data_IF_051711916132
#
_entry.id   IF_051711916132
#
_cell.length_a   1.000
_cell.length_b   1.000
_cell.length_c   1.000
_cell.angle_alpha   90.00
_cell.angle_beta   90.00
_cell.angle_gamma   90.00
#
_symmetry.space_group_name_H-M   'P 1'
#
loop_
_entity.id
_entity.type
_entity.pdbx_description
1 polymer ?
#
# COMPACT_ATOMS: atom_id res chain seq x y z
N UNK A 1 15.64 23.90 -6.23
CA UNK A 1 15.21 23.25 -4.76
C UNK A 1 15.00 22.58 -4.46
N UNK A 2 13.51 21.98 -5.10
CA UNK A 2 12.60 20.78 -4.93
C UNK A 2 13.64 19.11 -5.17
N UNK A 3 14.57 19.49 -6.22
CA UNK A 3 15.44 18.01 -6.42
C UNK A 3 15.96 18.16 -5.33
N UNK A 4 16.66 18.52 -4.34
CA UNK A 4 17.73 18.73 -2.87
C UNK A 4 16.04 17.63 -1.72
N UNK A 5 15.20 18.18 -1.68
CA UNK A 5 14.13 17.71 -0.61
C UNK A 5 14.02 16.42 -1.10
N UNK A 6 13.24 15.90 -2.08
CA UNK A 6 13.27 15.07 -3.41
C UNK A 6 14.54 13.75 -2.32
N UNK A 7 15.83 13.95 -2.57
CA UNK A 7 16.61 13.36 -2.55
C UNK A 7 17.04 12.96 -0.81
N UNK A 8 16.85 14.09 0.03
CA UNK A 8 17.23 13.93 1.42
C UNK A 8 16.10 13.27 1.56
N UNK A 9 14.33 13.21 1.55
CA UNK A 9 13.51 12.60 1.81
C UNK A 9 13.86 11.08 1.73
N UNK A 10 14.05 10.96 0.68
CA UNK A 10 14.58 9.44 -0.20
C UNK A 10 15.28 8.95 0.38
N UNK A 11 16.89 9.00 0.82
CA UNK A 11 17.87 8.88 1.41
C UNK A 11 16.97 8.53 2.73
N UNK A 12 16.47 9.59 3.61
CA UNK A 12 15.85 9.52 4.88
C UNK A 12 15.16 7.88 4.89
N UNK A 13 14.34 7.91 3.81
CA UNK A 13 13.27 6.92 3.91
C UNK A 13 13.94 5.31 4.13
N UNK A 14 14.98 5.20 2.90
CA UNK A 14 15.63 4.12 3.14
C UNK A 14 16.66 3.80 3.89
N UNK A 15 17.27 5.12 5.01
CA UNK A 15 18.29 4.29 5.71
C UNK A 15 17.57 4.19 7.09
N UNK A 16 16.64 4.24 7.01
CA UNK A 16 15.31 4.28 8.62
C UNK A 16 14.59 3.02 7.91
N UNK A 17 13.96 3.40 6.96
CA UNK A 17 13.00 2.02 6.28
C UNK A 17 13.95 0.52 6.29
N UNK A 18 15.25 0.31 5.55
CA UNK A 18 15.27 -1.07 5.69
C UNK A 18 16.35 -1.32 6.77
N UNK A 19 16.43 -0.74 7.77
CA UNK A 19 17.19 -1.23 9.60
C UNK A 19 16.16 -1.78 9.72
N UNK A 20 14.70 -0.88 10.08
CA UNK A 20 13.68 -0.65 11.02
C UNK A 20 13.21 -2.03 10.40
N UNK A 21 12.65 -2.42 9.14
CA UNK A 21 11.81 -3.87 8.92
C UNK A 21 12.68 -4.90 9.10
N UNK A 22 14.02 -4.91 8.73
CA UNK A 22 15.12 -5.92 9.06
C UNK A 22 15.04 -6.29 10.76
N UNK A 23 15.03 -5.35 11.54
CA UNK A 23 14.52 -5.58 12.83
C UNK A 23 13.48 -6.12 13.23
N UNK A 24 12.19 -5.14 12.54
CA UNK A 24 11.17 -5.78 12.35
C UNK A 24 11.21 -7.66 12.27
N UNK A 25 11.59 -8.16 11.14
CA UNK A 25 11.28 -9.43 10.97
C UNK A 25 12.32 -10.60 11.64
N UNK A 26 13.62 -10.34 12.52
CA UNK A 26 14.30 -10.31 13.24
C UNK A 26 13.80 -10.44 14.40
N UNK A 27 12.73 -9.61 14.83
CA UNK A 27 12.07 -9.28 16.54
C UNK A 27 10.72 -10.29 16.21
N UNK A 28 10.53 -10.50 14.98
CA UNK A 28 8.82 -11.54 14.95
C UNK A 28 9.83 -13.24 14.82
N UNK A 29 10.82 -13.39 14.23
CA UNK A 29 11.23 -14.59 14.91
C UNK A 29 11.78 -15.55 15.62
N UNK A 30 12.68 -14.07 16.52
CA UNK A 30 12.76 -14.46 17.53
C UNK A 30 12.02 -14.54 18.83
N UNK A 31 10.83 -14.05 18.71
CA UNK A 31 9.85 -13.92 19.68
C UNK A 31 8.39 -14.70 19.16
N UNK A 32 8.35 -15.16 18.44
CA UNK A 32 6.96 -15.74 17.78
C UNK A 32 6.73 -16.13 18.92
N UNK A 33 5.69 -16.57 19.73
CA UNK A 33 5.67 -17.57 20.90
C UNK A 33 4.26 -18.06 20.09
N UNK A 34 3.91 -19.39 21.38
CA UNK A 34 2.59 -20.17 20.39
C UNK A 34 1.27 -19.95 20.29
N UNK A 35 1.10 -18.63 21.15
CA UNK A 35 -0.02 -18.43 21.23
C UNK A 35 -0.10 -17.16 20.35
N UNK A 36 0.82 -16.79 19.44
CA UNK A 36 0.11 -15.18 18.38
C UNK A 36 0.87 -15.87 17.09
N UNK A 37 1.07 -16.97 16.91
CA UNK A 37 1.58 -17.48 15.52
C UNK A 37 0.82 -17.10 14.58
N UNK A 38 -0.12 -16.98 14.75
CA UNK A 38 -1.62 -16.82 13.07
C UNK A 38 -1.03 -14.90 13.16
N UNK A 39 -0.73 -14.32 14.20
CA UNK A 39 -0.52 -12.64 14.07
C UNK A 39 0.81 -12.65 13.63
N UNK A 40 2.07 -13.19 14.31
CA UNK A 40 3.08 -13.02 13.93
C UNK A 40 3.41 -13.32 12.79
N UNK A 41 3.06 -14.22 11.75
CA UNK A 41 2.53 -14.33 10.25
C UNK A 41 1.88 -13.53 9.45
N UNK A 42 1.19 -12.54 10.06
CA UNK A 42 0.38 -10.97 9.42
C UNK A 42 1.36 -10.14 9.58
N UNK A 43 2.20 -10.12 10.91
CA UNK A 43 3.06 -9.19 10.68
C UNK A 43 4.14 -9.49 10.02
N UNK A 44 4.89 -10.85 9.60
CA UNK A 44 6.07 -10.61 9.15
C UNK A 44 5.39 -10.78 7.59
N UNK A 45 4.61 -11.16 7.23
CA UNK A 45 4.02 -10.73 5.70
C UNK A 45 4.47 -9.33 5.49
N UNK A 46 4.09 -8.72 6.51
CA UNK A 46 4.15 -7.09 6.24
C UNK A 46 5.59 -6.51 6.50
N UNK A 47 6.04 -7.02 7.24
CA UNK A 47 7.57 -6.36 7.27
C UNK A 47 8.61 -6.96 5.99
N UNK A 48 8.07 -7.96 5.59
CA UNK A 48 8.54 -8.49 4.00
C UNK A 48 8.21 -7.60 3.02
N UNK A 49 6.74 -7.53 2.66
CA UNK A 49 6.55 -6.44 1.79
C UNK A 49 6.83 -5.18 1.40
N UNK A 50 6.59 -4.88 3.03
CA UNK A 50 7.74 -3.21 3.69
C UNK A 50 9.09 -2.91 2.64
N UNK A 51 10.03 -4.43 3.25
CA UNK A 51 11.04 -4.08 2.66
C UNK A 51 11.13 -4.05 1.60
N UNK A 52 10.63 -5.36 0.76
CA UNK A 52 10.08 -5.32 -0.42
C UNK A 52 10.25 -3.92 -1.50
N UNK A 53 9.49 -3.14 -0.41
CA UNK A 53 8.56 -1.72 -1.56
C UNK A 53 9.96 -0.67 -1.14
N UNK A 54 10.79 -0.67 -0.02
CA UNK A 54 11.75 -0.12 0.35
C UNK A 54 13.54 -0.87 -0.43
N UNK A 55 13.45 -1.10 -0.61
CA UNK A 55 14.32 -1.99 -2.18
C UNK A 55 13.87 -1.49 -3.60
N UNK A 56 12.51 -1.23 -3.98
CA UNK A 56 11.99 -1.07 -4.80
C UNK A 56 12.22 0.64 -4.76
N UNK A 57 11.78 1.19 -4.13
CA UNK A 57 12.09 2.26 -4.01
C UNK A 57 13.28 2.72 -4.14
N UNK A 58 14.36 2.65 -3.52
CA UNK A 58 15.57 2.66 -3.82
C UNK A 58 15.97 2.66 -5.58
N UNK A 59 15.64 1.20 -5.99
CA UNK A 59 15.60 1.08 -7.45
C UNK A 59 15.41 1.94 -8.29
N UNK A 60 14.17 2.43 -7.96
CA UNK A 60 13.87 3.35 -8.61
C UNK A 60 14.21 5.06 -8.55
N UNK A 61 14.02 5.21 -7.49
CA UNK A 61 14.68 7.10 -7.01
C UNK A 61 13.06 7.77 -7.91
N UNK A 62 12.18 7.11 -8.29
CA UNK A 62 11.23 7.96 -9.14
C UNK A 62 10.08 9.10 -8.52
N UNK A 63 10.05 9.99 -9.39
CA UNK A 63 9.46 11.63 -9.36
C UNK A 63 8.60 11.42 -9.97
N UNK A 64 7.35 11.42 -9.69
CA UNK A 64 5.51 11.81 -10.82
C UNK A 64 5.67 13.29 -11.04
N UNK A 65 5.28 13.14 -12.28
CA UNK A 65 5.28 14.55 -12.79
C UNK A 65 3.75 14.47 -13.49
N UNK A 66 3.33 15.37 -13.34
CA UNK A 66 1.74 15.40 -13.35
C UNK A 66 1.12 16.86 -14.79
N UNK A 67 1.02 16.75 -15.91
CA UNK A 67 1.05 18.00 -16.61
C UNK A 67 -0.39 17.82 -17.34
N UNK A 68 -1.43 18.46 -16.69
CA UNK A 68 -2.23 18.19 -17.86
C UNK A 68 -3.31 17.35 -17.51
N UNK A 69 -3.33 16.02 -18.56
CA UNK A 69 -3.58 14.62 -18.99
C UNK A 69 -2.46 13.64 -18.72
N UNK A 70 -1.21 14.33 -18.94
CA UNK A 70 0.07 13.36 -19.03
C UNK A 70 0.25 12.97 -17.47
N UNK A 71 0.58 12.23 -17.72
CA UNK A 71 1.31 11.54 -16.11
C UNK A 71 2.66 10.82 -16.39
N UNK A 72 3.37 11.09 -15.84
CA UNK A 72 4.59 10.09 -16.13
C UNK A 72 5.60 9.83 -14.91
N UNK A 73 6.58 9.27 -14.78
CA UNK A 73 7.21 9.04 -13.60
C UNK A 73 8.71 9.16 -14.65
N UNK A 74 9.82 9.81 -13.68
CA UNK A 74 10.98 10.22 -13.62
C UNK A 74 11.64 9.51 -13.05
N UNK A 75 12.47 8.56 -12.96
CA UNK A 75 13.86 7.79 -12.51
C UNK A 75 14.92 7.81 -12.88
N UNK A 76 15.59 8.54 -11.12
CA UNK A 76 17.18 8.69 -10.87
C UNK A 76 17.82 7.53 -10.22
N UNK A 77 17.30 6.50 -10.47
CA UNK A 77 17.86 5.19 -9.39
C UNK A 77 18.84 4.06 -10.72
N UNK A 78 18.91 3.15 -9.79
CA UNK A 78 19.69 1.87 -10.52
C UNK A 78 18.97 1.73 -11.45
N UNK A 79 17.97 1.34 -11.46
CA UNK A 79 17.02 0.94 -12.38
C UNK A 79 17.27 1.36 -14.25
N UNK A 80 17.36 2.52 -14.08
CA UNK A 80 17.68 3.30 -15.45
C UNK A 80 19.15 2.78 -16.00
N UNK A 81 19.53 1.96 -15.37
CA UNK A 81 20.82 1.38 -15.93
C UNK A 81 20.65 0.27 -16.43
N UNK A 82 19.53 -0.30 -16.55
CA UNK A 82 18.96 -2.07 -17.05
C UNK A 82 17.79 -1.60 -18.24
N UNK A 83 16.85 -0.57 -18.01
CA UNK A 83 16.02 -0.78 -19.11
C UNK A 83 14.93 0.50 -18.29
N UNK A 84 14.27 1.01 -19.64
CA UNK A 84 12.76 1.87 -18.85
C UNK A 84 11.43 1.36 -18.56
N UNK A 85 11.99 -0.27 -19.20
CA UNK A 85 10.67 -1.16 -19.10
C UNK A 85 10.86 -1.55 -17.35
N UNK A 86 12.29 -2.33 -17.08
CA UNK A 86 12.25 -2.75 -15.67
C UNK A 86 12.41 -1.26 -14.81
N UNK A 87 12.50 -0.33 -15.10
CA UNK A 87 11.81 0.34 -14.17
C UNK A 87 10.68 0.68 -13.77
N UNK A 88 9.96 0.64 -14.61
CA UNK A 88 8.25 0.73 -15.01
C UNK A 88 7.95 -0.83 -14.20
N UNK A 89 8.63 -2.08 -14.29
CA UNK A 89 7.78 -2.73 -13.27
C UNK A 89 8.46 -2.99 -11.61
N UNK A 90 9.19 -2.24 -11.68
CA UNK A 90 10.12 -2.18 -10.72
C UNK A 90 9.28 -1.22 -9.71
N UNK A 91 8.73 -0.36 -10.05
CA UNK A 91 7.89 0.97 -9.90
C UNK A 91 6.60 0.49 -9.76
N UNK A 92 5.61 -0.64 -10.60
CA UNK A 92 4.65 -0.64 -10.45
C UNK A 92 4.49 -1.79 -9.41
N UNK A 93 5.89 -2.85 -8.86
CA UNK A 93 6.04 -3.78 -7.84
C UNK A 93 5.62 -2.69 -6.60
N UNK A 94 6.73 -1.51 -6.38
CA UNK A 94 6.32 -0.75 -5.40
C UNK A 94 4.63 -0.21 -4.90
N UNK A 95 4.12 0.21 -5.97
CA UNK A 95 3.05 0.85 -5.78
C UNK A 95 1.94 -0.56 -5.47
N UNK A 96 2.29 -1.68 -5.90
CA UNK A 96 1.54 -2.92 -5.39
C UNK A 96 1.71 -2.84 -3.74
N UNK A 97 2.89 -3.46 -3.19
CA UNK A 97 3.31 -3.49 -2.44
C UNK A 97 2.78 -2.56 -1.13
N UNK A 98 2.62 -1.24 -1.82
CA UNK A 98 2.19 0.18 -0.67
C UNK A 98 0.64 -0.23 -0.96
N UNK A 99 -0.25 -0.85 -1.57
CA UNK A 99 -1.79 -1.19 -1.39
C UNK A 99 -1.82 -2.19 -0.80
N UNK A 100 -0.74 -3.15 -0.90
CA UNK A 100 -0.93 -4.30 -0.30
C UNK A 100 -0.43 -4.58 1.22
N UNK A 101 0.75 -3.33 1.75
CA UNK A 101 1.00 -3.02 3.03
C UNK A 101 -0.03 -2.51 4.07
N UNK A 102 -1.21 -1.83 2.97
CA UNK A 102 -2.08 -0.83 3.87
C UNK A 102 -3.58 -2.05 3.91
N UNK A 103 -3.57 -2.93 3.46
CA UNK A 103 -4.68 -4.24 3.07
C UNK A 103 -4.37 -5.06 4.54
N UNK A 104 -2.95 -5.65 4.40
CA UNK A 104 -2.75 -6.38 5.25
C UNK A 104 -2.69 -5.89 7.00
N UNK A 105 -2.35 -4.47 6.78
CA UNK A 105 -2.64 -3.58 8.24
C UNK A 105 -4.03 -3.54 8.42
N UNK A 106 -5.08 -3.35 7.56
CA UNK A 106 -6.00 -3.30 7.93
C UNK A 106 -6.65 -4.63 8.48
N UNK A 107 -6.20 -5.75 8.01
CA UNK A 107 -6.76 -7.07 8.26
C UNK A 107 -6.01 -7.09 9.47
N UNK A 108 -5.03 -7.03 9.29
CA UNK A 108 -4.10 -6.78 11.41
C UNK A 108 -5.19 -6.46 12.25
N UNK A 109 -5.68 -5.19 12.12
CA UNK A 109 -6.15 -4.60 13.10
C UNK A 109 -7.93 -5.55 12.91
N UNK A 110 -8.12 -5.73 12.15
CA UNK A 110 -9.18 -6.44 11.99
C UNK A 110 -8.78 -7.93 12.96
N UNK A 111 -8.26 -8.98 12.76
CA UNK A 111 -7.63 -9.68 12.76
C UNK A 111 -7.87 -9.30 14.58
N UNK A 112 -7.09 -8.79 14.96
CA UNK A 112 -6.73 -8.14 16.65
C UNK A 112 -7.73 -8.02 17.59
N UNK A 113 -9.60 -7.69 16.56
CA UNK A 113 -10.03 -7.70 17.14
C UNK A 113 -11.14 -8.60 17.22
N UNK A 114 -11.17 -9.46 16.52
CA UNK A 114 -11.49 -10.92 16.68
C UNK A 114 -11.21 -11.69 17.34
N UNK A 115 -9.66 -11.49 17.81
CA UNK A 115 -8.78 -12.04 19.17
C UNK A 115 -9.71 -11.69 20.51
N UNK A 116 -9.77 -10.09 20.43
CA UNK A 116 -10.43 -9.58 21.44
C UNK A 116 -12.05 -9.66 22.10
N UNK A 117 -12.70 -10.10 20.78
CA UNK A 117 -14.23 -10.34 20.70
C UNK A 117 -14.55 -12.30 21.07
N UNK A 118 -12.86 -12.83 21.44
CA UNK A 118 -13.09 -14.24 21.99
C UNK A 118 -13.61 -15.23 20.53
N UNK A 119 -13.84 -14.06 19.94
CA UNK A 119 -14.51 -15.13 18.19
C UNK A 119 -13.31 -16.59 17.88
N UNK A 120 -13.67 -17.68 17.40
CA UNK A 120 -13.10 -18.23 16.85
C UNK A 120 -11.93 -18.21 15.83
N UNK A 121 -10.83 -18.59 16.09
CA UNK A 121 -9.20 -18.75 15.49
C UNK A 121 -9.99 -18.95 14.28
N UNK A 122 -9.28 -18.15 12.88
CA UNK A 122 -9.46 -18.51 11.71
C UNK A 122 -8.42 -19.70 10.68
N UNK A 123 -7.52 -19.79 11.82
CA UNK A 123 -6.03 -21.09 11.36
C UNK A 123 -5.73 -20.44 10.25
N UNK A 124 -4.18 -20.61 10.37
CA UNK A 124 -2.96 -19.71 9.36
C UNK A 124 -3.03 -20.30 7.62
N UNK A 125 -3.72 -21.62 7.67
CA UNK A 125 -3.77 -21.53 6.33
C UNK A 125 -4.63 -20.98 5.33
N UNK A 126 -6.06 -20.60 6.39
CA UNK A 126 -6.98 -19.92 5.39
C UNK A 126 -6.46 -18.26 5.67
N UNK A 127 -5.96 -18.03 6.20
CA UNK A 127 -5.28 -16.51 6.51
C UNK A 127 -4.42 -15.78 4.91
N UNK A 128 -3.19 -17.28 5.09
CA UNK A 128 -2.28 -16.68 4.38
C UNK A 128 -3.15 -17.06 2.86
N UNK A 129 -4.03 -17.98 2.55
CA UNK A 129 -5.03 -18.03 1.52
C UNK A 129 -5.39 -16.51 0.98
N UNK A 130 -6.32 -16.39 2.02
CA UNK A 130 -7.01 -14.41 1.67
C UNK A 130 -6.00 -13.47 1.36
N UNK A 131 -4.38 -14.00 2.02
CA UNK A 131 -3.45 -12.96 1.73
C UNK A 131 -2.79 -12.82 0.21
N UNK A 132 -2.81 -14.31 0.02
CA UNK A 132 -2.12 -14.68 -1.36
C UNK A 132 -3.92 -14.15 -2.63
N UNK A 133 -4.95 -14.24 -2.34
CA UNK A 133 -5.65 -14.03 -3.03
C UNK A 133 -5.95 -12.94 -3.22
N UNK A 134 -6.14 -11.89 -2.16
CA UNK A 134 -5.59 -10.39 -2.24
C UNK A 134 -4.46 -9.99 -3.09
N UNK A 135 -3.55 -10.47 -3.56
CA UNK A 135 -2.22 -10.01 -4.23
C UNK A 135 -2.31 -11.09 -5.72
N UNK A 136 -3.25 -11.25 -5.91
CA UNK A 136 -3.29 -12.40 -7.07
C UNK A 136 -3.75 -10.92 -8.70
N UNK A 137 -4.79 -9.98 -7.68
CA UNK A 137 -5.08 -8.73 -8.67
C UNK A 137 -3.90 -8.14 -9.38
N UNK A 138 -2.79 -7.71 -8.18
CA UNK A 138 -2.35 -6.78 -8.77
C UNK A 138 -1.05 -7.77 -9.09
N UNK A 139 -0.84 -9.16 -9.71
CA UNK A 139 0.11 -9.23 -10.57
C UNK A 139 -0.28 -9.21 -11.88
N UNK A 140 -1.41 -8.98 -12.07
CA UNK A 140 -2.46 -8.52 -13.52
C UNK A 140 -2.11 -7.39 -13.79
N UNK A 141 -2.22 -6.49 -12.60
CA UNK A 141 -2.13 -4.91 -12.99
C UNK A 141 -0.92 -4.64 -13.32
N UNK A 142 0.22 -4.95 -12.46
CA UNK A 142 1.49 -4.91 -13.08
C UNK A 142 1.97 -5.13 -14.23
N UNK A 143 1.24 -6.73 -14.66
CA UNK A 143 1.69 -6.98 -16.08
C UNK A 143 0.70 -6.08 -17.15
N UNK A 144 -0.86 -5.62 -16.76
CA UNK A 144 -0.75 -4.56 -17.45
C UNK A 144 -0.59 -3.41 -17.80
N UNK A 145 -0.07 -2.62 -16.41
CA UNK A 145 0.28 -1.31 -16.38
C UNK A 145 1.60 -1.39 -17.43
N UNK A 146 3.00 -2.59 -17.35
CA UNK A 146 3.98 -2.64 -18.57
C UNK A 146 3.65 -2.99 -19.97
N UNK A 147 2.79 -3.03 -20.31
CA UNK A 147 2.38 -3.47 -21.38
C UNK A 147 1.25 -1.96 -22.21
N UNK A 148 0.80 -1.47 -21.19
CA UNK A 148 0.09 -0.16 -21.59
C UNK A 148 0.73 1.16 -21.23
N UNK A 149 2.27 0.75 -20.52
CA UNK A 149 2.87 2.11 -20.96
C UNK A 149 3.43 2.94 -22.51
N UNK A 150 3.10 3.98 -22.14
CA UNK A 150 3.46 4.93 -23.53
C UNK A 150 5.36 4.63 -23.84
N UNK A 151 5.82 4.53 -24.76
CA UNK A 151 6.78 4.66 -25.73
C UNK A 151 7.67 5.74 -25.38
N UNK A 152 9.15 5.53 -25.26
CA UNK A 152 9.76 6.86 -23.92
C UNK A 152 9.74 7.85 -25.39
N UNK A 153 9.87 7.78 -26.71
CA UNK A 153 9.67 8.45 -27.72
C UNK A 153 8.84 9.22 -27.33
N UNK A 154 7.20 9.10 -27.09
CA UNK A 154 6.12 10.01 -26.79
C UNK A 154 6.28 10.51 -25.28
N UNK A 155 7.17 10.54 -24.38
CA UNK A 155 7.77 11.08 -23.22
C UNK A 155 8.98 11.81 -23.36
N UNK A 156 9.92 11.77 -23.89
CA UNK A 156 10.90 12.81 -23.69
C UNK A 156 10.22 14.39 -24.53
N UNK A 157 9.68 14.31 -25.34
CA UNK A 157 9.39 15.47 -25.87
C UNK A 157 8.68 16.57 -25.37
N UNK A 158 8.03 15.59 -23.95
CA UNK A 158 7.23 16.23 -22.49
C UNK A 158 8.36 16.62 -21.50
N UNK A 159 9.28 15.76 -21.28
CA UNK A 159 10.46 15.86 -20.24
C UNK A 159 11.33 17.58 -20.58
N UNK A 160 11.23 16.86 -22.44
CA UNK A 160 12.89 18.30 -22.74
C UNK A 160 11.67 19.70 -22.59
N UNK A 161 10.37 19.43 -22.80
CA UNK A 161 10.12 21.11 -22.47
C UNK A 161 10.07 21.69 -20.92
N UNK A 162 10.26 20.76 -20.11
CA UNK A 162 10.73 21.11 -19.14
C UNK A 162 12.05 20.91 -18.08
N UNK A 163 13.02 20.60 -18.81
CA UNK A 163 14.47 20.19 -18.33
C UNK A 163 15.50 20.68 -19.58
N UNK A 164 14.75 21.30 -20.63
CA UNK A 164 15.77 21.29 -21.86
C UNK A 164 15.84 20.33 -22.74
N UNK A 165 16.43 20.49 -23.77
CA UNK A 165 16.84 19.50 -25.15
C UNK A 165 17.72 18.48 -24.81
N UNK A 166 17.13 17.15 -24.53
CA UNK A 166 18.21 15.98 -24.32
C UNK A 166 18.39 15.65 -22.95
N UNK A 167 18.30 15.96 -22.06
CA UNK A 167 18.04 15.96 -20.89
C UNK A 167 16.95 14.54 -20.26
N UNK A 168 15.53 14.23 -20.99
CA UNK A 168 15.14 13.17 -21.49
C UNK A 168 15.77 11.61 -21.35
N UNK A 169 17.07 11.60 -21.55
CA UNK A 169 17.95 10.44 -22.27
C UNK A 169 18.95 9.85 -20.83
N UNK A 170 18.92 10.93 -19.81
CA UNK A 170 19.42 11.17 -18.54
C UNK A 170 18.77 9.95 -17.60
N UNK A 171 17.33 10.00 -17.64
CA UNK A 171 16.15 9.36 -16.71
C UNK A 171 15.91 8.22 -17.43
N UNK A 172 15.21 6.89 -16.34
CA UNK A 172 14.19 6.36 -16.83
C UNK A 172 12.96 7.06 -16.81
N UNK A 173 12.03 6.84 -17.87
CA UNK A 173 11.36 7.39 -18.19
C UNK A 173 10.10 6.24 -18.62
N UNK A 174 8.64 6.54 -17.39
CA UNK A 174 7.78 5.29 -18.16
C UNK A 174 6.40 6.21 -17.65
N UNK A 175 5.06 6.19 -17.96
CA UNK A 175 4.21 6.40 -17.80
C UNK A 175 3.11 6.72 -18.73
N UNK A 176 1.81 7.52 -19.13
CA UNK A 176 1.19 7.55 -19.83
C UNK A 176 0.92 9.04 -20.33
N UNK A 177 0.87 9.21 -21.59
CA UNK A 177 0.97 10.75 -21.98
C UNK A 177 -0.09 11.47 -21.98
N UNK A 178 -1.49 10.47 -22.31
CA UNK A 178 -3.18 10.87 -21.91
C UNK A 178 -3.70 9.61 -20.81
N UNK A 179 -4.19 10.13 -19.93
CA UNK A 179 -4.60 9.87 -19.04
C UNK A 179 -6.28 9.60 -19.32
N UNK A 180 -6.70 10.23 -20.78
CA UNK A 180 -8.30 10.16 -20.65
C UNK A 180 -8.40 8.56 -21.80
N UNK A 181 -7.31 8.21 -22.24
CA UNK A 181 -7.14 7.24 -23.14
C UNK A 181 -7.61 5.79 -22.40
N UNK A 182 -8.79 5.04 -22.37
CA UNK A 182 -9.42 3.78 -21.70
C UNK A 182 -8.62 3.13 -21.23
N UNK A 183 -7.84 2.77 -21.71
CA UNK A 183 -6.17 1.80 -21.18
C UNK A 183 -5.68 2.57 -19.96
N UNK A 184 -5.21 3.49 -20.03
CA UNK A 184 -4.33 4.31 -18.93
C UNK A 184 -5.62 4.86 -18.12
N UNK A 185 -6.65 4.96 -18.11
CA UNK A 185 -7.71 5.88 -16.82
C UNK A 185 -8.45 4.02 -16.40
N UNK A 186 -8.39 3.06 -16.89
CA UNK A 186 -8.25 2.11 -16.48
C UNK A 186 -7.19 1.15 -15.28
N UNK A 187 -6.03 1.22 -15.78
CA UNK A 187 -5.08 1.00 -15.23
C UNK A 187 -5.09 1.78 -14.37
N UNK A 188 -4.96 3.47 -14.02
CA UNK A 188 -4.59 4.48 -13.27
C UNK A 188 -6.39 4.39 -12.16
N UNK A 189 -7.32 4.19 -12.23
CA UNK A 189 -8.45 4.21 -11.84
C UNK A 189 -8.52 2.33 -10.75
N UNK A 190 -7.91 1.54 -11.24
CA UNK A 190 -7.46 0.74 -10.62
C UNK A 190 -6.99 1.13 -9.05
N UNK A 191 -5.92 1.31 -9.45
CA UNK A 191 -4.52 1.93 -8.49
C UNK A 191 -5.72 2.58 -7.53
N UNK A 192 -6.54 3.49 -7.66
CA UNK A 192 -7.44 4.16 -6.76
C UNK A 192 -8.72 3.20 -6.05
N UNK A 193 -9.41 2.92 -6.97
CA UNK A 193 -10.49 2.15 -6.42
C UNK A 193 -9.95 0.89 -5.87
N UNK A 194 -9.02 0.04 -5.98
CA UNK A 194 -8.68 -1.43 -5.34
C UNK A 194 -7.91 -1.21 -3.99
N UNK A 195 -7.28 0.18 -3.56
CA UNK A 195 -7.11 0.54 -2.03
C UNK A 195 -8.48 1.10 -1.09
N UNK A 196 -9.04 1.81 -2.13
CA UNK A 196 -10.24 2.68 -1.30
C UNK A 196 -11.42 1.68 -1.04
N UNK A 197 -11.61 0.68 -1.61
CA UNK A 197 -12.94 -0.05 -1.34
C UNK A 197 -12.63 -1.07 -0.15
N UNK A 198 -11.62 -1.99 -0.27
CA UNK A 198 -11.21 -2.78 1.00
C UNK A 198 -11.14 -2.40 2.36
N UNK A 199 -10.17 -1.30 2.04
CA UNK A 199 -9.88 -0.64 3.28
C UNK A 199 -10.92 0.20 4.23
N UNK A 200 -11.56 1.02 3.32
CA UNK A 200 -12.99 1.57 3.65
C UNK A 200 -13.98 0.19 3.98
N UNK A 201 -13.89 -0.78 3.28
CA UNK A 201 -15.16 -2.06 4.05
C UNK A 201 -14.66 -2.43 4.89
N UNK A 202 -13.37 -2.66 5.46
CA UNK A 202 -12.54 -3.15 6.69
C UNK A 202 -12.85 -2.21 7.80
N UNK A 203 -12.86 -0.76 7.65
CA UNK A 203 -12.76 0.12 8.54
C UNK A 203 -14.01 0.42 8.94
N UNK A 204 -14.94 0.07 7.90
CA UNK A 204 -16.37 0.37 8.03
C UNK A 204 -16.93 -1.24 9.03
N UNK A 205 -16.82 -2.26 8.37
CA UNK A 205 -17.10 -3.70 9.21
C UNK A 205 -16.40 -3.53 10.69
N UNK A 206 -14.72 -3.23 11.00
CA UNK A 206 -14.59 -2.88 11.81
C UNK A 206 -15.06 -1.98 12.78
N UNK A 207 -15.54 -0.76 12.45
CA UNK A 207 -16.49 0.17 13.68
C UNK A 207 -17.67 -0.01 13.88
N UNK A 208 -18.31 -0.56 12.26
CA UNK A 208 -19.51 -1.63 13.02
C UNK A 208 -19.42 -2.77 14.09
N UNK A 209 -18.49 -3.74 14.51
CA UNK A 209 -18.51 -4.69 15.24
C UNK A 209 -17.63 -4.41 16.37
N UNK A 210 -16.92 -3.26 16.18
CA UNK A 210 -16.27 -2.97 17.42
C UNK A 210 -17.21 -2.05 18.19
N UNK A 211 -17.96 -1.25 17.55
CA UNK A 211 -18.75 -0.22 18.29
C UNK A 211 -20.06 -1.11 18.60
N UNK A 212 -20.75 -2.21 18.10
CA UNK A 212 -21.54 -2.57 18.55
C UNK A 212 -21.55 -3.68 19.60
N UNK A 213 -20.22 -4.54 19.52
CA UNK A 213 -20.03 -5.24 20.60
C UNK A 213 -19.41 -4.67 21.65
N UNK A 214 -18.14 -3.79 21.97
CA UNK A 214 -18.07 -3.33 23.11
C UNK A 214 -18.78 -2.81 23.81
N UNK A 215 -20.06 -1.59 23.07
CA UNK A 215 -21.27 -0.93 23.63
C UNK A 215 -21.90 -2.34 24.50
N UNK A 216 -22.20 -2.83 23.59
CA UNK A 216 -23.32 -4.41 24.47
C UNK A 216 -22.93 -4.27 25.73
N UNK A 217 -21.70 -5.15 25.20
CA UNK A 217 -20.76 -5.63 26.86
C UNK A 217 -20.75 -4.85 27.66
N UNK A 218 -20.18 -3.83 27.25
CA UNK A 218 -20.09 -1.93 28.62
C UNK A 218 -21.67 -1.99 29.22
N UNK A 219 -23.20 -2.23 28.04
CA UNK A 219 -24.50 -2.02 28.33
C UNK A 219 -24.67 -3.20 29.25
N UNK A 220 -23.82 -4.11 29.42
CA UNK A 220 -24.63 -5.30 30.02
C UNK A 220 -23.82 -5.33 30.91
N UNK A 221 -22.53 -4.72 31.67
CA UNK A 221 -21.38 -4.44 33.02
C UNK A 221 -21.68 -3.40 33.47
N UNK A 222 -23.10 -2.68 33.12
CA UNK A 222 -23.56 -0.97 33.52
C UNK A 222 -24.86 -1.58 34.42
N UNK A 223 -24.79 -1.08 35.53
CA UNK A 223 -25.97 -1.29 36.65
C UNK A 223 -27.12 -0.67 35.72
N UNK A 224 -28.64 -1.04 36.25
CA UNK A 224 -30.06 -0.29 35.29
C UNK A 224 -29.88 0.92 35.24
N UNK A 225 -29.47 1.75 36.40
CA UNK A 225 -29.50 2.67 36.67
C UNK A 225 -28.51 3.40 35.85
N UNK A 226 -27.51 2.93 35.27
CA UNK A 226 -26.89 3.57 34.37
C UNK A 226 -27.01 3.88 33.20
N UNK A 227 -27.50 2.22 32.42
CA UNK A 227 -27.88 2.05 31.40
C UNK A 227 -28.87 2.81 30.81
N UNK A 228 -30.13 3.35 31.85
CA UNK A 228 -31.26 4.03 31.23
C UNK A 228 -30.65 5.34 31.27
N UNK A 229 -29.66 6.01 31.64
CA UNK A 229 -29.01 7.93 31.82
C UNK A 229 -28.49 7.41 30.02
N UNK A 230 -27.77 6.35 29.79
CA UNK A 230 -27.24 6.04 28.26
C UNK A 230 -28.17 5.82 27.45
N UNK A 231 -28.98 5.37 27.24
CA UNK A 231 -30.33 5.04 26.36
C UNK A 231 -31.02 6.05 25.80
N UNK A 232 -31.03 7.34 27.04
CA UNK A 232 -31.51 8.62 26.52
C UNK A 232 -30.78 9.49 25.88
N UNK A 233 -29.41 9.23 25.98
CA UNK A 233 -28.66 10.12 25.10
C UNK A 233 -28.72 9.50 23.71
N UNK A 234 -29.15 8.82 22.79
CA UNK A 234 -28.90 8.17 22.18
C UNK A 234 -30.08 8.50 21.37
N UNK A 235 -30.89 8.31 22.05
CA UNK A 235 -32.30 9.09 21.20
C UNK A 235 -32.62 10.11 20.54
N UNK A 236 -31.63 11.24 21.15
CA UNK A 236 -31.53 12.79 20.47
C UNK A 236 -30.35 12.75 19.88
N UNK A 237 -29.29 11.63 19.37
CA UNK A 237 -28.39 11.78 18.32
C UNK A 237 -28.66 10.76 17.31
#
# INVERSE_FOLDING_TARGET
MIFSIHNVLHGFIISFGLPLNLIAIGVILIKASKASKEYALLLLNTAFIELGSIVAHFLVNGRLFIDSTTVMCVSDGPCRLISDSFCAVVAGFMQVNMIHSTTILGLSFWYRTRILQKKALFGRLRLQFIILLLFTPHIFHIAAFTILISGREQLEPVIDKFYGTGQGSLYGLYGFVDLLEPQAALVMGYLIIFPSTPNTYLMHSWRRVSNVNLFRENMRNMSVKTRGIHESFTKVS
#
